data_IF_558774504484
#
_entry.id   IF_558774504484
#
_cell.length_a   1.000
_cell.length_b   1.000
_cell.length_c   1.000
_cell.angle_alpha   90.00
_cell.angle_beta   90.00
_cell.angle_gamma   90.00
#
_symmetry.space_group_name_H-M   'P 1'
#
loop_
_entity.id
_entity.type
_entity.pdbx_description
1 polymer ?
#
# COMPACT_ATOMS: atom_id res chain seq x y z
N UNK A 1 14.43 -1.12 15.46
CA UNK A 1 14.27 0.68 16.01
C UNK A 1 14.11 1.09 14.84
N UNK A 2 14.69 0.98 13.64
CA UNK A 2 14.24 1.58 12.37
C UNK A 2 12.86 2.02 11.69
N UNK A 3 12.09 0.46 12.38
CA UNK A 3 11.10 0.16 11.47
C UNK A 3 9.85 1.05 11.72
N UNK A 4 9.57 1.21 13.73
CA UNK A 4 8.44 1.97 14.16
C UNK A 4 8.73 3.54 13.69
N UNK A 5 9.85 4.07 13.67
CA UNK A 5 10.02 5.47 12.80
C UNK A 5 9.65 5.69 11.64
N UNK A 6 9.78 4.68 10.66
CA UNK A 6 9.18 4.67 9.49
C UNK A 6 7.51 4.58 9.19
N UNK A 7 6.99 3.77 10.05
CA UNK A 7 5.42 3.91 10.10
C UNK A 7 5.45 5.19 10.78
N UNK A 8 5.59 5.53 11.80
CA UNK A 8 5.02 6.88 12.23
C UNK A 8 5.45 8.08 11.23
N UNK A 9 6.54 8.03 10.31
CA UNK A 9 6.57 9.18 9.00
C UNK A 9 5.29 8.69 8.17
N UNK A 10 4.99 7.30 7.98
CA UNK A 10 3.90 7.79 7.12
C UNK A 10 2.68 7.43 7.43
N UNK A 11 2.19 7.30 8.38
CA UNK A 11 0.93 7.53 9.07
C UNK A 11 0.63 9.37 9.48
N UNK A 12 1.60 9.87 9.79
CA UNK A 12 1.89 11.65 9.48
C UNK A 12 2.22 11.89 8.29
N UNK A 13 2.58 10.92 7.79
CA UNK A 13 2.29 12.12 6.09
C UNK A 13 1.38 11.99 5.29
N UNK A 14 0.77 10.72 5.58
CA UNK A 14 -0.72 10.22 5.50
C UNK A 14 -1.76 11.63 6.04
N UNK A 15 -1.50 11.57 6.92
CA UNK A 15 -2.56 12.68 7.80
C UNK A 15 -2.39 14.45 7.24
N UNK A 16 -1.16 14.58 6.98
CA UNK A 16 -0.73 16.04 6.59
C UNK A 16 -1.24 16.11 5.50
N UNK A 17 -0.96 15.24 4.39
CA UNK A 17 -1.62 15.12 3.34
C UNK A 17 -3.27 15.39 2.77
N UNK A 18 -3.58 14.64 3.67
CA UNK A 18 -5.64 14.56 3.50
C UNK A 18 -5.62 15.97 4.27
N UNK A 19 -4.78 16.67 5.39
CA UNK A 19 -4.99 17.83 5.67
C UNK A 19 -4.85 19.07 4.84
N UNK A 20 -3.57 18.88 4.12
CA UNK A 20 -3.52 19.97 2.69
C UNK A 20 -4.10 19.64 1.94
N UNK A 21 -5.04 18.70 1.30
CA UNK A 21 -5.74 18.39 0.10
C UNK A 21 -7.21 18.94 0.76
N UNK A 22 -7.71 18.84 2.08
CA UNK A 22 -8.76 19.54 2.19
C UNK A 22 -8.83 20.92 2.27
N UNK A 23 -7.39 21.81 2.26
CA UNK A 23 -7.30 23.11 2.80
C UNK A 23 -7.56 24.06 0.95
N UNK A 24 -6.98 22.80 0.04
CA UNK A 24 -6.72 23.05 -1.68
C UNK A 24 -7.82 22.74 -1.97
N UNK A 25 -8.94 22.58 -1.19
CA UNK A 25 -10.40 22.39 -1.83
C UNK A 25 -11.34 23.17 -0.48
N UNK A 26 -11.01 23.95 0.22
CA UNK A 26 -11.71 24.62 1.00
C UNK A 26 -12.65 23.56 1.92
N UNK A 27 -12.01 22.69 2.36
CA UNK A 27 -12.94 21.83 2.85
C UNK A 27 -12.63 21.66 4.73
N UNK A 28 -13.65 21.20 5.31
CA UNK A 28 -13.15 21.16 6.87
C UNK A 28 -11.48 19.91 6.58
N UNK A 29 -11.04 20.96 7.56
CA UNK A 29 -9.55 19.93 7.25
C UNK A 29 -9.78 18.91 8.23
N UNK A 30 -10.49 18.71 9.17
CA UNK A 30 -10.44 17.07 9.61
C UNK A 30 -11.83 16.78 10.04
N UNK A 31 -11.77 15.96 9.45
CA UNK A 31 -13.39 14.92 9.28
C UNK A 31 -13.06 13.53 9.57
N UNK A 32 -14.40 12.73 10.13
CA UNK A 32 -14.24 11.64 9.74
C UNK A 32 -15.00 10.85 8.44
N UNK A 33 -14.65 9.98 7.81
CA UNK A 33 -15.61 9.32 6.74
C UNK A 33 -16.56 8.60 6.88
N UNK A 34 -17.54 8.96 6.32
CA UNK A 34 -18.97 8.06 6.30
C UNK A 34 -19.20 6.98 5.37
N UNK A 35 -18.56 7.30 4.45
CA UNK A 35 -17.30 6.62 3.29
C UNK A 35 -18.15 4.89 3.32
N UNK A 36 -19.06 4.07 2.99
CA UNK A 36 -19.33 2.86 3.03
C UNK A 36 -18.08 1.44 2.29
N UNK A 37 -17.59 1.34 2.67
CA UNK A 37 -16.14 0.36 1.84
C UNK A 37 -16.10 -0.34 2.85
N UNK A 38 -17.02 -1.52 1.79
CA UNK A 38 -17.21 -2.90 2.94
C UNK A 38 -17.16 -4.02 1.47
N UNK A 39 -17.08 -5.93 1.95
CA UNK A 39 -17.90 -7.16 1.34
C UNK A 39 -16.49 -7.63 0.97
N UNK A 40 -16.54 -8.95 0.27
CA UNK A 40 -15.17 -9.75 0.07
C UNK A 40 -14.95 -9.53 -1.49
N UNK A 41 -15.79 -8.47 -2.58
CA UNK A 41 -15.18 -8.01 -3.56
C UNK A 41 -14.26 -7.02 -3.14
N UNK A 42 -14.44 -6.32 -2.60
CA UNK A 42 -13.60 -5.25 -1.66
C UNK A 42 -12.44 -5.44 -1.12
N UNK A 43 -12.98 -6.28 -0.29
CA UNK A 43 -10.90 -6.59 0.40
C UNK A 43 -10.22 -7.86 -0.68
N UNK A 44 -11.11 -8.54 -1.59
CA UNK A 44 -10.13 -9.18 -2.57
C UNK A 44 -9.26 -8.39 -3.25
N UNK A 45 -10.67 -7.57 -3.71
CA UNK A 45 -9.77 -6.15 -4.41
C UNK A 45 -8.35 -5.73 -3.80
N UNK A 46 -8.47 -5.64 -2.47
CA UNK A 46 -7.35 -5.09 -1.54
C UNK A 46 -5.97 -5.71 -1.41
N UNK A 47 -6.53 -7.16 -1.64
CA UNK A 47 -5.39 -8.71 -1.33
C UNK A 47 -4.73 -8.41 -2.79
N UNK A 48 -5.29 -8.14 -4.21
CA UNK A 48 -4.67 -8.10 -5.77
C UNK A 48 -3.58 -6.69 -5.37
N UNK A 49 -4.63 -5.57 -5.46
CA UNK A 49 -3.92 -4.35 -5.48
C UNK A 49 -2.19 -4.68 -4.85
N UNK A 50 -2.50 -4.69 -3.50
CA UNK A 50 -1.61 -5.24 -2.51
C UNK A 50 -0.27 -6.15 -3.27
N UNK A 51 -0.69 -7.31 -3.96
CA UNK A 51 0.08 -8.32 -4.32
C UNK A 51 1.08 -7.77 -5.74
N UNK A 52 0.33 -6.71 -6.65
CA UNK A 52 0.77 -5.84 -7.66
C UNK A 52 1.76 -5.12 -7.03
N UNK A 53 1.41 -4.62 -6.36
CA UNK A 53 2.33 -3.41 -6.00
C UNK A 53 3.56 -3.66 -5.18
N UNK A 54 3.84 -4.68 -4.15
CA UNK A 54 4.70 -5.37 -3.96
C UNK A 54 5.49 -6.22 -4.77
N UNK A 55 4.99 -6.90 -6.15
CA UNK A 55 5.66 -7.36 -6.77
C UNK A 55 5.97 -6.23 -7.90
N UNK A 56 5.50 -5.23 -8.21
CA UNK A 56 6.30 -4.26 -8.84
C UNK A 56 7.01 -3.58 -8.09
N UNK A 57 6.92 -3.23 -7.00
CA UNK A 57 8.28 -2.71 -5.92
C UNK A 57 9.55 -4.00 -5.97
N UNK A 58 9.73 -4.80 -5.84
CA UNK A 58 10.51 -6.25 -5.71
C UNK A 58 10.95 -6.32 -6.76
N UNK A 59 10.23 -6.69 -7.63
CA UNK A 59 10.63 -7.50 -8.83
C UNK A 59 11.60 -6.12 -9.87
N UNK A 60 11.23 -4.52 -9.54
CA UNK A 60 11.83 -3.98 -10.19
C UNK A 60 13.27 -3.31 -9.62
N UNK A 61 13.12 -3.70 -8.28
CA UNK A 61 14.36 -2.74 -7.56
C UNK A 61 15.57 -3.42 -7.76
N UNK A 62 15.80 -4.45 -8.48
CA UNK A 62 17.51 -5.01 -9.10
C UNK A 62 17.79 -3.83 -10.47
N UNK A 63 16.85 -2.92 -11.12
CA UNK A 63 17.29 -2.15 -11.53
C UNK A 63 17.44 -0.85 -10.84
N UNK A 64 17.06 -0.44 -10.00
CA UNK A 64 17.44 0.80 -9.29
C UNK A 64 16.01 0.98 -8.46
N UNK A 65 16.19 1.78 -7.69
CA UNK A 65 14.94 2.53 -6.56
C UNK A 65 14.24 3.82 -7.58
N UNK A 66 14.96 4.28 -8.11
CA UNK A 66 14.05 5.16 -9.57
C UNK A 66 13.40 4.40 -10.27
N UNK A 67 13.72 3.38 -10.83
CA UNK A 67 12.65 2.48 -11.36
C UNK A 67 11.85 1.76 -10.44
N UNK A 68 11.79 1.46 -9.04
CA UNK A 68 10.96 0.99 -8.46
C UNK A 68 9.78 2.38 -7.82
N UNK A 69 10.22 3.02 -7.50
CA UNK A 69 9.26 4.44 -7.41
C UNK A 69 8.71 4.59 -8.65
N UNK A 70 8.95 4.67 -9.82
CA UNK A 70 8.45 4.84 -10.74
C UNK A 70 7.64 4.07 -11.24
N UNK A 71 7.47 2.64 -10.76
CA UNK A 71 6.45 1.22 -11.17
C UNK A 71 5.54 1.43 -9.93
N UNK A 72 5.87 2.24 -8.96
CA UNK A 72 4.58 2.16 -7.90
C UNK A 72 3.47 2.80 -8.32
N UNK A 73 3.85 4.55 -8.52
CA UNK A 73 3.19 5.31 -9.43
C UNK A 73 2.14 4.73 -10.65
N UNK A 74 2.91 4.37 -11.51
CA UNK A 74 2.29 3.46 -12.87
C UNK A 74 1.25 2.19 -11.91
N UNK A 75 1.62 1.99 -10.97
CA UNK A 75 0.92 0.47 -10.77
C UNK A 75 -0.21 0.98 -9.97
N UNK A 76 -0.27 2.21 -9.03
CA UNK A 76 -1.08 2.39 -8.43
C UNK A 76 -2.06 3.51 -9.25
N UNK A 77 -1.55 4.03 -10.43
CA UNK A 77 -2.40 4.62 -11.09
C UNK A 77 -3.38 3.38 -11.96
N UNK A 78 -2.91 2.41 -12.35
CA UNK A 78 -3.21 1.58 -13.10
C UNK A 78 -4.61 0.76 -11.69
N UNK A 79 -3.99 0.13 -10.93
CA UNK A 79 -5.05 -0.37 -9.78
C UNK A 79 -6.05 0.53 -9.26
N UNK A 80 -5.85 1.96 -8.88
CA UNK A 80 -6.53 2.59 -8.85
C UNK A 80 -8.19 2.46 -9.18
N UNK A 81 -8.15 2.06 -11.23
CA UNK A 81 -9.10 2.07 -11.96
C UNK A 81 -9.53 0.67 -12.43
N UNK A 82 -8.49 -0.85 -12.69
CA UNK A 82 -9.24 -2.56 -12.41
C UNK A 82 -9.18 -2.63 -11.17
N UNK A 83 -9.11 -1.93 -9.96
CA UNK A 83 -9.78 -2.55 -8.16
C UNK A 83 -11.24 -1.88 -7.82
N UNK A 84 -11.75 -2.57 -7.19
CA UNK A 84 -13.54 -2.06 -7.00
C UNK A 84 -12.84 -1.62 -6.02
N UNK A 85 -11.88 -1.28 -4.97
CA UNK A 85 -11.67 -0.47 -3.88
C UNK A 85 -11.00 0.52 -4.21
N UNK A 86 -10.50 1.16 -5.09
CA UNK A 86 -9.59 2.07 -5.71
C UNK A 86 -8.64 2.24 -5.11
N UNK A 87 -7.90 0.60 -5.14
CA UNK A 87 -6.36 0.61 -4.51
C UNK A 87 -5.82 1.25 -3.23
N UNK A 88 -6.44 1.02 -2.10
CA UNK A 88 -6.08 1.64 -1.07
C UNK A 88 -4.31 1.01 -0.78
N UNK A 89 -4.28 -0.17 -0.76
CA UNK A 89 -3.10 -0.62 -1.40
C UNK A 89 -1.33 -0.77 0.12
N UNK A 90 -1.94 0.05 0.97
CA UNK A 90 -1.30 1.16 2.15
C UNK A 90 -1.80 1.52 3.40
N UNK A 91 -1.20 0.38 4.63
CA UNK A 91 -2.15 0.89 5.40
C UNK A 91 -1.94 2.26 6.09
N UNK A 92 -1.12 2.57 5.55
CA UNK A 92 -1.16 4.26 5.93
C UNK A 92 -1.83 5.83 5.42
N UNK A 93 -1.81 4.89 4.39
CA UNK A 93 -2.98 5.91 3.30
C UNK A 93 -4.67 5.57 3.64
N UNK A 94 -5.00 3.88 4.25
CA UNK A 94 -6.19 3.87 4.72
C UNK A 94 -6.44 4.88 5.75
N UNK A 95 -5.05 5.06 6.95
CA UNK A 95 -5.64 5.56 8.38
C UNK A 95 -6.16 6.83 7.54
N UNK A 96 -5.36 7.62 6.68
CA UNK A 96 -5.66 9.54 6.15
C UNK A 96 -6.98 9.12 5.66
N UNK A 97 -7.31 8.04 4.48
CA UNK A 97 -8.82 7.80 3.68
C UNK A 97 -9.79 7.72 4.91
N UNK A 98 -9.46 7.31 6.52
CA UNK A 98 -10.47 7.40 7.14
C UNK A 98 -10.55 8.92 7.74
N UNK A 99 -9.68 9.50 7.16
CA UNK A 99 -10.02 11.05 7.74
C UNK A 99 -11.04 12.16 6.67
N UNK A 100 -11.25 11.82 5.73
CA UNK A 100 -11.89 12.52 4.66
C UNK A 100 -13.36 12.12 4.26
N UNK A 101 -14.28 12.56 4.31
CA UNK A 101 -15.90 12.20 4.41
C UNK A 101 -16.47 13.01 2.59
N UNK A 102 -15.23 12.33 2.02
CA UNK A 102 -15.59 12.65 0.27
C UNK A 102 -15.24 10.85 -0.49
N UNK A 103 -15.51 10.96 -1.56
CA UNK A 103 -15.57 9.93 -2.58
C UNK A 103 -14.07 8.69 -2.35
N UNK A 104 -13.40 9.40 -1.80
CA UNK A 104 -11.81 9.03 -1.61
C UNK A 104 -12.08 8.31 -0.46
N UNK A 105 -13.15 8.64 1.19
CA UNK A 105 -13.03 8.07 1.96
C UNK A 105 -13.44 6.45 2.22
N UNK A 106 -13.29 5.80 3.62
CA UNK A 106 -13.51 4.58 4.35
C UNK A 106 -14.09 5.22 5.76
N UNK A 107 -15.07 4.73 5.60
CA UNK A 107 -15.42 4.46 7.44
C UNK A 107 -14.98 3.41 8.50
N UNK A 108 -14.46 4.28 8.95
CA UNK A 108 -13.02 3.82 9.99
C UNK A 108 -13.69 2.40 10.72
N UNK A 109 -14.78 1.66 10.79
CA UNK A 109 -15.02 0.76 10.75
C UNK A 109 -14.94 -0.46 10.12
N UNK A 110 -14.34 -0.06 8.86
CA UNK A 110 -14.41 -1.07 7.43
C UNK A 110 -12.62 -0.82 7.33
N UNK A 111 -12.04 -0.20 7.92
CA UNK A 111 -10.29 -0.05 7.44
C UNK A 111 -9.54 -1.44 8.13
N UNK A 112 -10.03 -2.35 9.23
CA UNK A 112 -9.38 -2.87 9.27
C UNK A 112 -9.30 -4.10 8.55
N UNK A 113 -10.29 -4.34 8.04
CA UNK A 113 -11.01 -5.40 6.83
C UNK A 113 -9.49 -5.07 5.52
N UNK A 114 -9.71 -4.03 5.35
CA UNK A 114 -8.82 -3.56 4.26
C UNK A 114 -7.29 -4.21 4.79
N UNK A 115 -6.76 -3.12 5.69
CA UNK A 115 -5.64 -3.47 6.74
C UNK A 115 -5.18 -5.07 6.48
N UNK A 116 -6.15 -5.87 7.15
CA UNK A 116 -5.78 -7.53 7.18
C UNK A 116 -5.77 -7.67 5.49
N UNK A 117 -6.40 -7.40 4.61
CA UNK A 117 -6.16 -7.99 3.28
C UNK A 117 -4.96 -7.48 2.74
N UNK A 118 -4.54 -6.04 2.85
CA UNK A 118 -3.44 -5.77 2.68
C UNK A 118 -2.14 -6.74 3.11
N UNK A 119 -2.23 -7.12 4.14
CA UNK A 119 -1.18 -7.85 5.11
C UNK A 119 -1.01 -9.30 4.27
N UNK A 120 -2.41 -9.92 3.89
CA UNK A 120 -2.01 -11.04 2.98
C UNK A 120 -1.51 -11.25 1.93
N UNK A 121 -2.20 -9.82 0.95
CA UNK A 121 -1.63 -9.33 -0.26
C UNK A 121 0.11 -9.26 -0.25
N UNK A 122 0.35 -8.72 0.31
CA UNK A 122 2.02 -8.44 0.82
C UNK A 122 2.65 -9.76 0.95
N UNK A 123 2.23 -10.48 1.98
CA UNK A 123 2.67 -11.90 2.09
C UNK A 123 2.88 -13.17 1.11
N UNK A 124 1.97 -12.78 0.07
CA UNK A 124 1.67 -13.30 -1.17
C UNK A 124 2.47 -13.15 -1.90
N UNK A 125 2.85 -11.86 -2.13
CA UNK A 125 3.87 -11.26 -2.97
C UNK A 125 5.09 -11.36 -2.61
N UNK A 126 5.71 -11.20 -1.73
CA UNK A 126 6.89 -12.00 -1.18
C UNK A 126 6.74 -13.76 -1.40
N UNK A 127 5.83 -13.96 -1.29
CA UNK A 127 6.20 -15.77 -1.88
C UNK A 127 6.20 -15.58 -3.53
N UNK A 128 5.52 -15.35 -4.04
CA UNK A 128 5.48 -15.41 -5.67
C UNK A 128 6.80 -14.43 -6.03
N UNK A 129 6.94 -13.68 -5.63
CA UNK A 129 8.33 -12.98 -5.67
C UNK A 129 9.61 -13.73 -5.63
N UNK A 130 9.35 -14.44 -4.68
CA UNK A 130 10.96 -15.41 -3.89
C UNK A 130 10.80 -15.92 -4.61
N UNK A 131 9.83 -16.96 -5.42
CA UNK A 131 10.01 -18.09 -6.50
C UNK A 131 10.17 -17.79 -7.54
N UNK A 132 9.34 -16.75 -8.12
CA UNK A 132 9.86 -16.28 -9.23
C UNK A 132 11.45 -15.86 -9.50
N UNK A 133 12.12 -15.20 -8.36
CA UNK A 133 12.98 -14.72 -8.40
C UNK A 133 14.29 -14.52 -7.36
N UNK A 134 14.30 -16.09 -7.69
CA UNK A 134 15.69 -16.70 -5.74
C UNK A 134 16.38 -15.74 -6.30
N UNK A 135 17.27 -16.01 -4.85
CA UNK A 135 18.53 -15.31 -4.40
C UNK A 135 19.45 -16.61 -5.06
N UNK A 136 20.63 -15.58 -5.54
CA UNK A 136 21.94 -17.05 -5.93
C UNK A 136 22.05 -17.70 -4.71
N UNK A 137 22.30 -18.78 -5.12
CA UNK A 137 22.74 -19.81 -3.90
C UNK A 137 24.25 -19.45 -3.60
N UNK A 138 24.03 -19.06 -1.95
CA UNK A 138 25.35 -18.76 -1.24
C UNK A 138 25.94 -20.33 -1.12
N UNK A 139 27.48 -20.33 -2.38
CA UNK A 139 28.21 -21.35 -1.68
C UNK A 139 29.24 -20.94 -0.84
N UNK A 140 29.21 -22.09 0.60
CA UNK A 140 29.87 -21.82 1.48
C UNK A 140 31.16 -22.25 1.24
N UNK A 141 31.14 -23.28 0.45
CA UNK A 141 32.83 -23.77 0.00
C UNK A 141 33.98 -22.68 -0.58
N UNK A 142 33.51 -21.50 -0.83
CA UNK A 142 34.77 -20.51 -1.39
C UNK A 142 35.50 -19.48 -0.25
N UNK A 143 34.87 -20.37 1.06
CA UNK A 143 35.47 -19.47 2.24
C UNK A 143 36.70 -20.37 3.45
N UNK A 144 37.03 -21.20 2.75
CA UNK A 144 38.31 -22.04 3.40
C UNK A 144 39.35 -21.99 2.95
N UNK A 145 40.07 -21.69 2.13
CA UNK A 145 41.14 -21.65 1.66
C UNK A 145 42.09 -20.49 2.08
#
# INVERSE_FOLDING_TARGET
MLTSGKVAAQLNGAIVGVVVAHGLFDMQLLQASTTLRTGGAQWFAEGIATVGLVVAILGTLRWGTKIAAASVGLYITAAYWFTASTSFAIPAVTVGRMLTDTFSGILPLHAPAFVVAQFAGAIVAVAVIGWLMPAPAVNVTETAE
#
